data_IF_483709248113
#
_entry.id   IF_483709248113
#
_cell.length_a   1.000
_cell.length_b   1.000
_cell.length_c   1.000
_cell.angle_alpha   90.00
_cell.angle_beta   90.00
_cell.angle_gamma   90.00
#
_symmetry.space_group_name_H-M   'P 1'
#
loop_
_entity.id
_entity.type
_entity.pdbx_description
1 polymer ?
#
# COMPACT_ATOMS: atom_id res chain seq x y z
N UNK A 1 -19.69 -25.58 -28.18
CA UNK A 1 -20.55 -24.91 -29.12
C UNK A 1 -21.43 -24.10 -28.66
N UNK A 2 -21.27 -22.76 -27.74
CA UNK A 2 -21.98 -21.80 -27.22
C UNK A 2 -22.15 -20.40 -28.10
N UNK A 3 -22.93 -20.17 -29.16
CA UNK A 3 -23.05 -18.21 -29.62
C UNK A 3 -24.14 -17.53 -28.14
N UNK A 4 -23.44 -16.45 -28.12
CA UNK A 4 -23.37 -15.56 -27.40
C UNK A 4 -23.71 -13.94 -28.29
N UNK A 5 -25.53 -13.84 -28.84
CA UNK A 5 -25.22 -12.86 -29.15
C UNK A 5 -26.15 -11.64 -28.81
N UNK A 6 -25.87 -10.35 -28.43
CA UNK A 6 -27.13 -9.88 -27.28
C UNK A 6 -26.09 -8.72 -26.50
N UNK A 7 -26.66 -7.32 -26.59
CA UNK A 7 -25.92 -6.26 -26.14
C UNK A 7 -25.56 -6.23 -24.98
N UNK A 8 -24.68 -6.20 -24.37
CA UNK A 8 -24.48 -6.75 -23.12
C UNK A 8 -24.34 -5.95 -22.21
N UNK A 9 -25.44 -5.94 -21.26
CA UNK A 9 -25.62 -4.66 -19.66
C UNK A 9 -24.50 -6.37 -19.01
N UNK A 10 -23.31 -5.43 -18.87
CA UNK A 10 -22.74 -6.19 -17.49
C UNK A 10 -22.54 -5.47 -16.03
N UNK A 11 -22.80 -5.86 -15.34
CA UNK A 11 -23.29 -5.31 -13.98
C UNK A 11 -22.13 -5.04 -13.36
N UNK A 12 -21.51 -3.79 -12.74
CA UNK A 12 -20.81 -3.56 -11.84
C UNK A 12 -20.45 -4.15 -10.80
N UNK A 13 -19.27 -3.89 -10.38
CA UNK A 13 -18.49 -3.78 -9.29
C UNK A 13 -19.09 -4.64 -7.75
N UNK A 14 -18.92 -5.39 -7.27
CA UNK A 14 -18.07 -5.62 -5.92
C UNK A 14 -17.42 -6.59 -5.50
N UNK A 15 -16.36 -5.81 -4.91
CA UNK A 15 -15.32 -6.27 -3.95
C UNK A 15 -16.23 -7.58 -3.10
N UNK A 16 -16.52 -8.60 -3.42
CA UNK A 16 -16.49 -10.17 -2.49
C UNK A 16 -15.57 -10.41 -1.90
N UNK A 17 -14.55 -9.68 -1.02
CA UNK A 17 -14.22 -10.48 -0.18
C UNK A 17 -14.98 -11.57 1.02
N UNK A 18 -15.27 -12.62 0.64
CA UNK A 18 -16.18 -13.60 1.80
C UNK A 18 -15.59 -13.10 3.30
N UNK A 19 -16.16 -12.13 3.70
CA UNK A 19 -15.91 -11.81 5.32
C UNK A 19 -16.01 -10.31 5.50
N UNK A 20 -15.72 -9.28 4.68
CA UNK A 20 -15.49 -8.08 4.61
C UNK A 20 -16.36 -6.88 3.70
N UNK A 21 -17.09 -6.27 3.73
CA UNK A 21 -17.86 -5.63 3.17
C UNK A 21 -17.12 -4.27 2.74
N UNK A 22 -16.08 -3.88 1.64
CA UNK A 22 -15.04 -2.88 0.75
C UNK A 22 -16.21 -2.81 -0.45
N UNK A 23 -16.30 -1.35 -0.04
CA UNK A 23 -17.04 -1.10 -1.32
C UNK A 23 -15.47 -0.01 -2.18
N UNK A 24 -16.29 0.09 -3.52
CA UNK A 24 -15.05 0.50 -4.80
C UNK A 24 -15.10 1.44 -4.83
N UNK A 25 -14.12 2.85 -5.26
CA UNK A 25 -14.38 3.93 -4.83
C UNK A 25 -14.62 4.80 -6.55
N UNK A 26 -14.15 3.81 -7.33
CA UNK A 26 -14.54 3.90 -9.12
C UNK A 26 -15.10 2.44 -9.75
N UNK A 27 -15.64 2.44 -10.70
CA UNK A 27 -15.80 1.54 -11.60
C UNK A 27 -14.49 1.30 -12.57
N UNK A 28 -13.26 0.70 -12.34
CA UNK A 28 -12.37 0.52 -12.82
C UNK A 28 -13.09 0.40 -14.43
N UNK A 29 -12.44 0.47 -15.21
CA UNK A 29 -12.84 0.26 -16.74
C UNK A 29 -11.54 -0.40 -17.30
N UNK A 30 -11.44 -1.26 -18.31
CA UNK A 30 -10.16 -1.61 -19.32
C UNK A 30 -10.83 -1.39 -20.67
N UNK A 31 -10.20 -0.46 -21.65
CA UNK A 31 -10.59 -0.72 -22.98
C UNK A 31 -12.24 0.29 -22.71
N UNK A 32 -12.77 0.85 -22.19
CA UNK A 32 -13.73 1.63 -21.44
C UNK A 32 -14.99 0.71 -21.07
N UNK A 33 -14.50 -0.76 -20.54
CA UNK A 33 -15.57 -1.66 -20.18
C UNK A 33 -15.51 -1.95 -19.00
N UNK A 34 -16.35 -1.95 -18.06
CA UNK A 34 -16.00 -2.58 -16.24
C UNK A 34 -15.27 -3.82 -16.41
N UNK A 35 -14.27 -4.03 -15.72
CA UNK A 35 -13.70 -5.30 -15.18
C UNK A 35 -14.35 -5.56 -13.29
N UNK A 36 -13.95 -6.73 -13.15
CA UNK A 36 -13.86 -7.29 -11.95
C UNK A 36 -13.14 -7.83 -11.39
N UNK A 37 -12.32 -7.62 -9.90
CA UNK A 37 -11.28 -7.80 -9.61
C UNK A 37 -12.03 -9.13 -8.67
N UNK A 38 -12.14 -10.48 -8.51
CA UNK A 38 -11.97 -11.48 -7.92
C UNK A 38 -11.36 -12.27 -6.68
N UNK A 39 -11.26 -11.92 -5.68
CA UNK A 39 -10.38 -12.51 -4.85
C UNK A 39 -11.34 -14.01 -4.44
N UNK A 40 -10.26 -14.87 -4.76
CA UNK A 40 -10.93 -16.02 -4.46
C UNK A 40 -9.74 -16.56 -3.23
N UNK A 41 -10.13 -16.58 -1.95
CA UNK A 41 -9.04 -17.17 -0.72
C UNK A 41 -9.04 -18.75 -1.54
N UNK A 42 -7.83 -19.27 -1.07
CA UNK A 42 -7.17 -20.99 -1.36
C UNK A 42 -6.79 -20.75 -2.74
N UNK A 43 -6.69 -19.94 -3.48
CA UNK A 43 -6.21 -20.09 -4.94
C UNK A 43 -4.59 -19.95 -5.32
N UNK A 44 -4.34 -20.69 -6.15
CA UNK A 44 -2.82 -20.62 -6.62
C UNK A 44 -2.86 -19.77 -8.26
N UNK A 45 -2.46 -18.69 -8.07
CA UNK A 45 -2.19 -17.56 -9.40
C UNK A 45 -0.95 -17.93 -9.62
N UNK A 46 -0.37 -18.10 -10.81
CA UNK A 46 1.28 -18.60 -11.34
C UNK A 46 1.69 -17.10 -11.39
N UNK A 47 1.36 -16.10 -11.03
CA UNK A 47 2.01 -14.62 -11.01
C UNK A 47 2.01 -14.43 -9.50
N UNK A 48 0.97 -14.18 -8.81
CA UNK A 48 0.92 -14.10 -7.65
C UNK A 48 1.24 -14.98 -6.21
N UNK A 49 1.03 -16.55 -7.15
CA UNK A 49 1.60 -17.18 -6.07
C UNK A 49 0.04 -17.91 -5.16
N UNK A 50 -0.06 -18.41 -3.74
CA UNK A 50 -1.19 -18.79 -3.61
C UNK A 50 -1.58 -17.40 -2.94
N UNK A 51 -3.01 -16.92 -3.09
CA UNK A 51 -4.04 -16.23 -2.54
C UNK A 51 -4.82 -16.60 -1.43
N UNK A 52 -5.12 -15.58 -0.57
CA UNK A 52 -5.33 -16.13 0.78
C UNK A 52 -6.29 -14.65 1.54
N UNK A 53 -6.30 -13.84 0.02
CA UNK A 53 -7.18 -12.44 0.43
C UNK A 53 -6.53 -11.93 -0.40
N UNK A 54 -7.34 -10.22 -0.22
CA UNK A 54 -6.73 -8.94 -0.44
C UNK A 54 -6.90 -7.86 0.79
N UNK A 55 -5.31 -7.64 0.54
CA UNK A 55 -5.06 -6.29 1.56
C UNK A 55 -6.19 -4.79 0.79
N UNK A 56 -5.38 -4.13 0.55
CA UNK A 56 -6.28 -2.34 -0.30
C UNK A 56 -6.59 -3.40 -1.64
N UNK A 57 -7.21 -2.08 -2.27
CA UNK A 57 -7.39 -2.14 -3.64
C UNK A 57 -7.73 -0.72 -4.35
N UNK A 58 -7.85 -0.56 -5.01
CA UNK A 58 -7.75 0.89 -5.80
C UNK A 58 -7.84 1.23 -7.39
N UNK A 59 -8.47 1.66 -7.64
CA UNK A 59 -8.34 2.28 -9.49
C UNK A 59 -7.47 3.13 -9.53
N UNK A 60 -6.35 2.52 -10.34
CA UNK A 60 -4.90 3.20 -10.96
C UNK A 60 -4.52 3.58 -12.09
N UNK A 61 -5.13 4.14 -12.94
CA UNK A 61 -5.25 4.83 -14.60
C UNK A 61 -6.18 3.60 -14.49
N UNK A 62 -6.13 3.08 -16.24
CA UNK A 62 -7.08 2.00 -16.52
C UNK A 62 -6.88 0.78 -15.70
N UNK A 63 -6.38 0.68 -14.47
CA UNK A 63 -5.55 -0.79 -13.64
C UNK A 63 -6.24 -0.74 -12.27
N UNK A 64 -6.77 -2.07 -12.10
CA UNK A 64 -6.83 -1.90 -10.40
C UNK A 64 -5.17 -2.36 -9.72
N UNK A 65 -4.94 -2.03 -9.17
CA UNK A 65 -3.92 -2.00 -8.04
C UNK A 65 -4.23 -2.66 -6.87
N UNK A 66 -3.83 -3.71 -6.18
CA UNK A 66 -4.07 -4.35 -4.99
C UNK A 66 -3.23 -5.29 -4.38
N UNK A 67 -2.71 -5.11 -3.18
CA UNK A 67 -2.35 -6.11 -2.26
C UNK A 67 -2.80 -7.24 -2.10
N UNK A 68 -2.12 -8.52 -2.47
CA UNK A 68 -2.57 -9.74 -1.84
C UNK A 68 -1.53 -10.30 -0.97
N UNK A 69 -2.16 -11.46 0.01
CA UNK A 69 -2.16 -11.93 1.18
C UNK A 69 -1.53 -13.33 0.91
N UNK A 70 -1.16 -13.71 1.53
CA UNK A 70 -0.50 -15.27 2.46
C UNK A 70 -1.29 -15.00 3.65
N UNK A 71 -2.04 -15.80 4.18
CA UNK A 71 -2.33 -15.59 5.14
C UNK A 71 -2.88 -14.15 5.79
N UNK A 72 -1.54 -14.19 7.22
CA UNK A 72 -1.86 -12.60 7.58
C UNK A 72 -1.04 -11.47 6.90
N UNK A 73 0.08 -12.21 5.79
CA UNK A 73 1.14 -11.11 5.38
C UNK A 73 1.27 -11.28 4.20
N UNK A 74 1.06 -9.63 3.95
CA UNK A 74 1.22 -9.07 2.24
C UNK A 74 2.24 -9.76 1.44
N UNK A 75 1.87 -10.52 0.79
CA UNK A 75 2.80 -10.68 -0.22
C UNK A 75 3.56 -9.77 -1.35
N UNK A 76 3.02 -9.01 -1.97
CA UNK A 76 2.96 -8.15 -2.58
C UNK A 76 2.07 -7.43 -3.49
N UNK A 77 2.30 -6.24 -4.12
CA UNK A 77 0.99 -5.56 -4.95
C UNK A 77 0.91 -5.97 -6.17
N UNK A 78 -0.07 -5.80 -7.39
CA UNK A 78 -0.41 -6.89 -8.13
C UNK A 78 -1.10 -5.96 -8.88
N UNK A 79 -1.50 -5.79 -10.33
CA UNK A 79 -2.11 -4.96 -11.15
C UNK A 79 -2.86 -6.14 -11.94
N UNK A 80 -4.46 -5.97 -12.32
CA UNK A 80 -4.78 -6.17 -12.80
C UNK A 80 -5.77 -5.34 -13.95
N UNK A 81 -5.83 -5.48 -15.32
CA UNK A 81 -6.49 -5.29 -16.41
C UNK A 81 -7.39 -5.61 -17.17
N UNK A 82 -7.98 -6.67 -16.34
CA UNK A 82 -9.04 -7.66 -17.28
C UNK A 82 -9.09 -8.74 -17.90
N UNK A 83 -7.20 -8.41 -17.87
CA UNK A 83 -6.31 -9.81 -18.58
C UNK A 83 -5.98 -10.82 -17.19
N UNK A 84 -4.76 -11.39 -17.56
CA UNK A 84 -3.96 -11.89 -16.52
C UNK A 84 -3.42 -10.92 -15.51
N UNK A 85 -3.01 -11.31 -14.59
CA UNK A 85 -2.56 -10.87 -13.30
C UNK A 85 -1.07 -10.48 -13.58
N UNK A 86 -0.61 -9.29 -13.53
CA UNK A 86 0.64 -8.71 -13.81
C UNK A 86 1.08 -8.30 -12.16
N UNK A 87 2.63 -8.83 -12.03
CA UNK A 87 3.00 -7.86 -10.73
C UNK A 87 3.82 -6.89 -10.79
N UNK A 88 3.43 -6.31 -10.23
CA UNK A 88 3.65 -4.93 -9.95
C UNK A 88 5.31 -5.19 -8.20
N UNK A 89 5.62 -5.69 -7.38
CA UNK A 89 6.65 -5.72 -6.27
C UNK A 89 5.94 -6.90 -5.85
N UNK A 90 6.76 -8.07 -5.52
CA UNK A 90 6.43 -9.20 -4.64
C UNK A 90 7.65 -9.77 -3.68
N UNK A 91 7.58 -10.41 -3.08
CA UNK A 91 8.64 -11.11 -2.38
C UNK A 91 9.56 -11.40 -3.33
N UNK A 92 10.75 -11.27 -2.94
CA UNK A 92 11.79 -11.32 -4.17
C UNK A 92 12.37 -10.90 -5.18
N UNK A 93 11.36 -9.19 -5.09
CA UNK A 93 11.89 -8.39 -6.21
C UNK A 93 12.44 -7.78 -6.35
N UNK A 94 13.68 -7.57 -6.65
CA UNK A 94 15.08 -6.77 -6.53
C UNK A 94 14.87 -5.30 -7.07
N UNK A 95 15.44 -4.53 -5.95
CA UNK A 95 14.98 -3.30 -5.91
C UNK A 95 16.59 -2.53 -5.34
N UNK A 96 17.41 -2.44 -6.91
CA UNK A 96 18.83 -1.69 -6.62
C UNK A 96 19.47 -3.14 -5.62
N UNK A 97 20.48 -2.71 -4.96
CA UNK A 97 21.12 -3.70 -4.35
C UNK A 97 20.00 -4.43 -2.78
N UNK A 98 19.26 -4.73 -3.16
CA UNK A 98 18.24 -5.12 -1.93
C UNK A 98 17.23 -5.72 -3.01
N UNK A 99 16.57 -6.95 -1.84
CA UNK A 99 15.60 -7.64 -2.26
C UNK A 99 14.34 -7.45 -1.24
N UNK A 100 13.10 -7.46 -1.70
CA UNK A 100 11.90 -6.83 -1.38
C UNK A 100 11.73 -8.37 -0.28
N UNK A 101 11.18 -8.21 1.06
CA UNK A 101 10.31 -9.67 2.06
C UNK A 101 9.78 -9.26 3.07
N UNK A 102 9.17 -8.00 2.96
CA UNK A 102 7.88 -7.92 3.21
C UNK A 102 7.26 -6.36 2.75
N UNK A 103 6.08 -6.21 3.00
CA UNK A 103 5.39 -5.46 2.40
C UNK A 103 4.00 -5.06 3.31
N UNK A 104 3.89 -3.46 3.44
CA UNK A 104 2.53 -3.31 4.15
C UNK A 104 0.84 -3.45 3.40
N UNK A 105 0.19 -3.66 4.24
CA UNK A 105 -0.92 -3.98 3.90
C UNK A 105 -1.80 -3.24 2.65
N UNK A 106 -1.60 -1.83 2.66
CA UNK A 106 -1.64 -0.92 1.31
C UNK A 106 -0.74 -0.39 0.93
N UNK A 107 -1.02 0.83 0.06
CA UNK A 107 -0.15 1.66 -0.70
C UNK A 107 -0.83 2.86 -1.12
N UNK A 108 -0.47 4.06 -1.23
CA UNK A 108 -0.98 4.86 -1.70
C UNK A 108 -0.41 5.07 -3.50
N UNK A 109 -1.56 6.54 -3.80
CA UNK A 109 -1.51 6.63 -5.02
C UNK A 109 -1.57 8.00 -5.35
N UNK A 110 -0.79 8.73 -6.30
CA UNK A 110 -0.61 9.94 -6.65
C UNK A 110 -2.23 10.32 -7.64
N UNK A 111 -2.94 11.33 -7.05
CA UNK A 111 -4.22 11.18 -7.50
C UNK A 111 -4.15 12.26 -8.62
N UNK A 112 -3.21 12.75 -8.69
CA UNK A 112 -2.75 13.92 -9.67
C UNK A 112 -1.45 12.86 -11.15
N UNK A 113 -1.38 11.75 -10.38
CA UNK A 113 -0.24 11.26 -11.55
C UNK A 113 -1.19 9.48 -11.72
N UNK A 114 -1.02 9.40 -13.38
CA UNK A 114 -1.79 8.42 -13.42
C UNK A 114 -2.02 6.88 -12.91
N UNK A 115 -0.64 7.07 -13.17
CA UNK A 115 -0.31 4.96 -13.17
C UNK A 115 0.79 4.55 -11.66
N UNK A 116 1.22 5.93 -10.77
CA UNK A 116 1.98 5.22 -10.05
C UNK A 116 1.52 5.02 -8.57
N UNK A 117 2.19 4.06 -7.71
CA UNK A 117 1.75 3.85 -6.43
C UNK A 117 3.19 4.00 -5.59
N UNK A 118 2.84 4.23 -4.51
CA UNK A 118 3.92 4.42 -3.34
C UNK A 118 3.41 3.11 -2.44
N UNK A 119 4.53 2.31 -2.37
CA UNK A 119 4.22 1.30 -1.55
C UNK A 119 5.50 1.03 -0.30
N UNK A 120 4.96 0.47 1.10
CA UNK A 120 5.90 0.40 2.02
C UNK A 120 6.27 -0.62 2.12
N UNK A 121 7.70 -1.25 1.71
CA UNK A 121 8.57 -2.49 1.40
C UNK A 121 9.73 -2.32 2.05
N UNK A 122 10.38 -3.68 2.52
CA UNK A 122 11.40 -3.89 2.97
C UNK A 122 12.57 -5.07 2.60
N UNK A 123 13.42 -5.61 3.25
CA UNK A 123 13.93 -7.05 3.39
C UNK A 123 13.54 -7.52 4.57
N UNK A 124 13.19 -6.45 6.10
CA UNK A 124 12.96 -6.95 7.27
C UNK A 124 12.69 -6.05 8.36
N UNK A 125 11.83 -5.58 8.55
CA UNK A 125 10.76 -5.67 8.46
C UNK A 125 9.70 -4.30 6.87
N UNK A 126 8.89 -3.62 6.64
CA UNK A 126 8.81 -2.66 5.70
C UNK A 126 8.90 -1.25 5.82
N UNK A 127 10.21 -1.78 5.67
CA UNK A 127 10.96 -0.22 6.78
C UNK A 127 11.28 0.88 5.71
N UNK A 128 10.89 1.27 4.08
CA UNK A 128 11.33 1.67 3.42
C UNK A 128 9.87 2.17 2.48
N UNK A 129 9.49 3.41 2.00
CA UNK A 129 8.88 3.34 0.51
C UNK A 129 9.37 3.53 -0.48
N UNK A 130 8.68 3.23 -1.80
CA UNK A 130 9.26 2.88 -2.77
C UNK A 130 8.05 3.66 -3.62
N UNK A 131 8.19 4.36 -4.77
CA UNK A 131 7.21 5.00 -5.43
C UNK A 131 7.85 3.49 -7.35
N UNK A 132 6.42 3.56 -7.84
CA UNK A 132 6.43 2.19 -8.98
C UNK A 132 5.34 2.87 -9.85
N UNK A 133 5.46 2.54 -10.96
CA UNK A 133 4.09 2.68 -12.26
C UNK A 133 4.60 0.65 -12.19
N UNK A 134 4.96 0.04 -11.91
CA UNK A 134 5.29 -1.36 -12.25
C UNK A 134 6.33 -1.89 -13.06
N UNK A 135 7.16 -0.66 -13.83
CA UNK A 135 8.28 -0.89 -14.60
C UNK A 135 9.92 -0.54 -13.55
N UNK A 136 9.50 0.50 -13.06
CA UNK A 136 10.72 1.26 -12.35
C UNK A 136 10.34 1.18 -11.20
N UNK A 137 11.26 1.62 -9.83
CA UNK A 137 11.74 1.28 -9.07
C UNK A 137 12.21 3.02 -8.45
N UNK A 138 11.51 3.50 -7.78
CA UNK A 138 12.33 5.04 -7.05
C UNK A 138 12.41 4.97 -5.57
N UNK A 139 13.37 5.18 -5.24
CA UNK A 139 13.22 5.08 -3.39
C UNK A 139 12.80 6.02 -3.30
N UNK A 140 11.44 6.34 -2.45
CA UNK A 140 11.12 7.69 -1.65
C UNK A 140 12.02 7.82 -0.24
N UNK A 141 11.77 6.64 0.40
CA UNK A 141 12.30 6.59 1.81
C UNK A 141 13.03 5.58 1.72
N UNK A 142 14.77 5.49 1.79
CA UNK A 142 15.56 4.27 2.27
C UNK A 142 15.22 3.72 3.41
N UNK A 143 15.30 2.30 3.25
CA UNK A 143 15.28 1.31 4.67
C UNK A 143 16.59 1.96 5.35
N UNK A 144 16.02 1.75 6.75
CA UNK A 144 17.01 2.47 7.74
C UNK A 144 17.16 3.81 8.18
N UNK A 145 16.17 4.44 7.65
CA UNK A 145 16.15 6.22 7.62
C UNK A 145 16.25 6.25 9.26
N UNK A 146 16.37 7.67 9.86
CA UNK A 146 16.39 8.18 10.91
C UNK A 146 15.14 8.44 11.14
N UNK A 147 14.75 8.12 12.65
CA UNK A 147 13.30 8.88 13.08
C UNK A 147 13.39 9.92 13.65
N UNK A 148 12.87 10.98 13.79
CA UNK A 148 13.41 11.88 13.96
C UNK A 148 12.35 11.85 15.82
N UNK A 149 13.51 12.19 16.78
CA UNK A 149 12.91 12.23 18.00
C UNK A 149 13.31 11.11 18.49
N UNK A 150 13.24 9.89 18.23
CA UNK A 150 13.17 8.69 18.34
C UNK A 150 14.87 8.25 19.37
N UNK A 151 15.96 9.00 18.29
CA UNK A 151 16.83 8.67 18.64
C UNK A 151 17.58 7.47 17.61
N UNK A 152 16.50 6.94 16.73
CA UNK A 152 16.70 5.64 16.54
C UNK A 152 16.61 5.49 14.84
N UNK A 153 16.24 4.76 14.13
CA UNK A 153 15.06 4.09 12.95
C UNK A 153 14.12 4.06 12.36
N UNK A 154 13.88 4.44 11.52
CA UNK A 154 12.42 3.33 11.19
C UNK A 154 12.61 1.86 11.39
N UNK A 155 11.60 1.17 11.94
CA UNK A 155 11.50 -0.27 12.18
C UNK A 155 10.76 -0.57 11.38
N UNK A 156 9.70 0.16 10.67
CA UNK A 156 8.61 -0.25 10.26
C UNK A 156 7.49 1.09 9.57
N UNK A 157 6.76 1.06 8.66
CA UNK A 157 5.72 1.67 8.27
C UNK A 157 4.54 1.23 8.70
N UNK A 158 3.59 2.33 9.19
CA UNK A 158 2.80 1.56 9.75
C UNK A 158 1.36 1.87 8.81
N UNK A 159 0.52 1.26 8.63
CA UNK A 159 -0.40 2.09 7.89
C UNK A 159 0.04 2.51 6.94
N UNK A 160 -1.02 2.92 5.64
CA UNK A 160 -1.36 3.64 4.24
C UNK A 160 -0.27 4.73 3.95
N UNK A 161 0.35 4.63 3.10
CA UNK A 161 1.20 5.45 3.12
C UNK A 161 0.29 6.92 2.33
N UNK A 162 0.12 8.18 2.21
CA UNK A 162 -0.41 9.19 2.12
C UNK A 162 -0.08 10.07 0.69
N UNK A 163 -0.39 9.77 -0.42
CA UNK A 163 0.82 10.67 -1.45
C UNK A 163 -0.36 11.67 -2.23
N UNK A 164 0.18 12.82 -2.63
CA UNK A 164 -1.16 14.04 -3.12
C UNK A 164 0.24 15.04 -3.61
N UNK A 165 -0.30 15.33 -4.99
CA UNK A 165 0.66 16.13 -5.24
C UNK A 165 2.33 16.11 -5.43
N UNK A 166 3.15 15.06 -5.18
CA UNK A 166 4.09 14.20 -5.42
C UNK A 166 4.22 14.88 -3.50
N UNK A 167 3.49 15.08 -2.62
CA UNK A 167 4.01 15.33 -1.53
C UNK A 167 3.67 13.72 -0.40
N UNK A 168 4.37 12.80 -0.24
CA UNK A 168 4.28 11.94 0.83
C UNK A 168 4.20 12.30 2.15
N UNK A 169 3.38 11.51 2.81
CA UNK A 169 3.53 11.61 4.22
C UNK A 169 3.17 9.91 4.66
N UNK A 170 3.71 9.60 6.11
CA UNK A 170 4.09 7.95 6.11
C UNK A 170 3.64 7.98 8.12
N UNK A 171 2.87 7.07 8.24
CA UNK A 171 3.29 6.85 9.97
C UNK A 171 4.57 5.79 10.43
N UNK A 172 4.85 6.32 11.18
CA UNK A 172 6.09 4.94 11.35
C UNK A 172 6.35 4.67 12.66
N UNK A 173 7.55 4.01 13.00
CA UNK A 173 7.64 4.00 14.29
C UNK A 173 9.43 3.53 14.06
N UNK A 174 9.32 3.93 15.79
CA UNK A 174 11.12 2.89 16.02
C UNK A 174 10.66 1.77 17.12
N UNK A 175 11.04 0.63 16.91
CA UNK A 175 11.48 -0.57 17.81
C UNK A 175 12.70 -0.44 18.78
N UNK A 176 13.09 -0.46 19.87
CA UNK A 176 14.29 -0.44 20.41
C UNK A 176 14.68 -1.74 20.70
N UNK A 177 13.94 -2.46 20.12
CA UNK A 177 14.52 -3.96 20.18
C UNK A 177 14.44 -4.76 21.90
N UNK A 178 13.67 -4.04 22.73
CA UNK A 178 13.66 -4.91 23.92
C UNK A 178 12.31 -5.90 23.98
N UNK A 179 11.29 -5.96 23.30
CA UNK A 179 10.27 -6.58 22.86
C UNK A 179 9.03 -5.95 23.42
N UNK A 180 9.06 -5.16 24.52
CA UNK A 180 8.10 -4.10 24.68
C UNK A 180 7.16 -3.59 23.63
N UNK A 181 7.16 -3.88 22.17
CA UNK A 181 6.69 -3.33 21.14
C UNK A 181 7.21 -2.09 20.97
N UNK A 182 6.53 -1.00 19.94
CA UNK A 182 7.38 0.49 19.68
C UNK A 182 7.23 1.34 21.12
N UNK A 183 8.35 1.52 21.18
CA UNK A 183 8.50 3.14 22.13
C UNK A 183 8.03 4.21 21.65
N UNK A 184 8.21 4.48 20.12
CA UNK A 184 8.01 5.93 19.66
C UNK A 184 7.23 5.67 18.17
N UNK A 185 6.63 6.51 17.96
CA UNK A 185 5.90 6.73 16.56
C UNK A 185 5.05 8.07 16.11
N UNK A 186 5.09 7.86 15.24
CA UNK A 186 4.84 9.48 14.26
C UNK A 186 3.88 9.41 13.49
N UNK A 187 3.55 10.82 12.51
CA UNK A 187 3.49 11.20 11.41
C UNK A 187 4.23 11.70 11.00
N UNK A 188 5.27 11.55 9.50
CA UNK A 188 5.91 12.15 8.81
C UNK A 188 5.75 12.79 7.59
N UNK A 189 6.70 13.87 7.08
CA UNK A 189 6.80 13.88 5.79
C UNK A 189 7.73 13.35 5.41
N UNK A 190 7.50 12.69 3.92
CA UNK A 190 9.07 12.48 3.46
C UNK A 190 9.39 13.41 2.22
N UNK A 191 10.59 14.03 2.36
CA UNK A 191 11.72 14.63 2.16
C UNK A 191 12.81 14.53 1.98
N UNK A 192 13.04 14.29 0.17
CA UNK A 192 14.26 14.09 -0.14
C UNK A 192 15.42 12.68 0.34
N UNK A 193 14.25 11.99 0.83
CA UNK A 193 14.78 10.71 1.52
C UNK A 193 15.02 10.96 2.74
N UNK A 194 14.41 11.66 3.65
CA UNK A 194 14.50 11.97 4.42
C UNK A 194 13.16 12.10 5.53
N UNK A 195 12.69 12.13 6.67
CA UNK A 195 11.55 12.04 7.69
C UNK A 195 11.67 13.56 8.24
N UNK A 196 10.74 14.15 7.88
CA UNK A 196 10.07 15.58 8.49
C UNK A 196 9.20 15.48 9.34
N UNK A 197 9.49 16.00 10.85
CA UNK A 197 7.90 15.53 12.07
C UNK A 197 6.84 16.06 11.67
N UNK A 198 5.87 16.02 11.49
CA UNK A 198 4.66 16.59 11.24
C UNK A 198 3.99 16.34 12.68
N UNK A 199 3.78 15.02 13.52
CA UNK A 199 3.52 15.02 14.76
C UNK A 199 4.21 14.00 15.36
N UNK A 200 4.49 13.75 16.44
CA UNK A 200 4.98 12.30 17.07
C UNK A 200 5.23 11.73 18.65
N UNK A 201 4.95 10.93 19.44
CA UNK A 201 4.98 10.98 20.74
C UNK A 201 6.22 11.56 21.65
N UNK A 202 6.49 12.94 20.74
CA UNK A 202 7.63 13.72 22.09
C UNK A 202 7.46 14.63 21.40
N UNK A 203 6.19 15.66 20.48
CA UNK A 203 6.37 16.91 20.41
C UNK A 203 4.59 17.25 20.85
N UNK A 204 4.59 17.80 21.73
CA UNK A 204 3.04 18.95 22.14
C UNK A 204 2.93 18.98 21.10
N UNK A 205 1.39 19.10 21.25
CA UNK A 205 0.87 19.68 19.43
C UNK A 205 0.73 21.29 19.95
N UNK A 206 0.16 22.06 19.39
CA UNK A 206 -0.25 23.57 19.66
C UNK A 206 -1.66 23.71 20.24
N UNK A 207 -1.37 24.16 21.59
CA UNK A 207 -2.83 24.04 22.06
C UNK A 207 -2.78 23.24 23.84
N UNK A 208 -3.65 22.51 23.63
CA UNK A 208 -4.10 22.09 25.45
C UNK A 208 -4.46 20.59 24.59
N UNK A 209 -3.98 20.16 23.26
CA UNK A 209 -3.78 18.90 22.82
C UNK A 209 -2.65 17.95 23.80
N UNK A 210 -1.84 18.77 23.85
CA UNK A 210 -0.56 17.50 24.69
C UNK A 210 0.04 16.91 23.55
N UNK A 211 1.14 15.73 23.96
CA UNK A 211 1.50 15.24 23.14
C UNK A 211 0.92 13.52 22.26
N UNK A 212 0.68 13.27 21.33
CA UNK A 212 -0.12 12.36 20.78
C UNK A 212 0.57 10.88 20.89
N UNK A 213 -0.46 10.30 21.77
CA UNK A 213 0.04 8.95 22.28
C UNK A 213 -0.99 8.07 21.00
N UNK A 214 -1.30 7.87 20.24
CA UNK A 214 -2.02 7.45 19.07
C UNK A 214 -1.86 7.77 17.36
N UNK A 215 -1.65 7.00 16.37
CA UNK A 215 -1.94 7.75 15.27
C UNK A 215 -2.69 6.42 14.24
N UNK A 216 -3.31 6.80 13.13
CA UNK A 216 -4.14 5.54 12.76
C UNK A 216 -4.25 6.11 11.01
N UNK A 217 -3.65 5.45 10.37
CA UNK A 217 -4.46 5.76 8.97
C UNK A 217 -5.31 5.15 8.52
N UNK A 218 -6.79 5.23 9.50
CA UNK A 218 -8.15 5.25 9.30
C UNK A 218 -8.35 6.28 8.21
N UNK A 219 -7.80 6.05 6.57
CA UNK A 219 -8.57 6.91 5.42
C UNK A 219 -9.56 5.93 5.25
N UNK A 220 -10.29 5.97 5.94
CA UNK A 220 -11.96 5.66 5.65
C UNK A 220 -13.26 7.01 4.92
N UNK A 221 -11.82 7.83 4.43
CA UNK A 221 -12.40 9.34 3.90
C UNK A 221 -12.30 9.71 2.85
N UNK A 222 -13.15 8.57 1.95
CA UNK A 222 -13.98 8.83 0.58
C UNK A 222 -14.25 10.46 0.41
N UNK A 223 -13.03 11.22 -0.54
CA UNK A 223 -13.79 12.42 -1.05
C UNK A 223 -14.44 12.05 -2.56
#
# INVERSE_FOLDING_TARGET
>A
MWHWAGDGLRIGLAVVCLGLAGEANATPSHAGRPFVLIARTGISDPVAGFVNGFGRAQAVGDSVVFVVRDFANATGVFRGRGGPIEGVAQTGTSVGDSTLGHFHDGFARDTTASDEVAIAAGATPADGILLTDGTAFTTMLPSGTLLPNSGGKVANVIGEPYLAGGNLAVIAWHDPGDGNGPDFRGVYRVAEGALETVADTATELPGEFGVPDTFSSQMGFDG
#
